data_IF_894281849000
#
_entry.id   IF_894281849000
#
_cell.length_a   1.000
_cell.length_b   1.000
_cell.length_c   1.000
_cell.angle_alpha   90.00
_cell.angle_beta   90.00
_cell.angle_gamma   90.00
#
_symmetry.space_group_name_H-M   'P 1'
#
loop_
_entity.id
_entity.type
_entity.pdbx_description
1 polymer ?
#
# COMPACT_ATOMS: atom_id res chain seq x y z
N UNK A 1 37.43 8.49 62.27
CA UNK A 1 36.38 9.32 63.02
C UNK A 1 36.51 10.38 62.15
N UNK A 2 35.53 11.08 61.28
CA UNK A 2 34.13 10.84 60.67
C UNK A 2 33.91 12.26 59.19
N UNK A 3 33.96 11.45 58.10
CA UNK A 3 32.95 11.82 57.62
C UNK A 3 31.38 12.69 57.59
N UNK A 4 31.43 13.00 55.98
CA UNK A 4 30.33 13.75 55.44
C UNK A 4 29.85 15.17 55.63
N UNK A 5 29.24 15.94 54.66
CA UNK A 5 28.24 15.95 53.55
C UNK A 5 28.47 17.09 52.26
N UNK A 6 28.55 16.99 51.32
CA UNK A 6 27.36 17.16 50.26
C UNK A 6 27.00 18.98 49.97
N UNK A 7 27.40 18.70 48.81
CA UNK A 7 26.39 20.10 47.30
C UNK A 7 27.27 21.31 47.23
N UNK A 8 27.24 21.75 45.90
CA UNK A 8 26.61 22.54 44.85
C UNK A 8 27.01 24.15 44.67
N UNK A 9 27.86 23.86 43.27
CA UNK A 9 27.55 24.74 42.27
C UNK A 9 27.88 26.43 42.37
N UNK A 10 29.23 27.13 41.51
CA UNK A 10 28.74 27.64 40.22
C UNK A 10 30.29 28.25 39.68
N UNK A 11 30.56 27.68 38.63
CA UNK A 11 31.45 28.93 37.98
C UNK A 11 31.16 28.41 36.38
N UNK A 12 30.36 29.48 35.23
CA UNK A 12 30.78 29.37 34.27
C UNK A 12 31.90 29.81 33.81
N UNK A 13 32.65 29.39 32.81
CA UNK A 13 32.54 30.61 31.22
C UNK A 13 32.77 29.69 30.37
N UNK A 14 31.95 30.61 29.32
CA UNK A 14 31.27 29.94 27.92
C UNK A 14 31.88 31.87 27.29
N UNK A 15 33.04 31.01 26.31
CA UNK A 15 33.18 31.82 24.81
C UNK A 15 34.05 31.17 24.28
N UNK A 16 33.38 30.50 22.72
CA UNK A 16 33.69 30.66 21.24
C UNK A 16 34.67 30.23 20.53
N UNK A 17 34.52 29.45 19.72
CA UNK A 17 35.08 28.99 18.95
C UNK A 17 33.94 29.04 17.17
N UNK A 18 33.97 29.87 16.70
CA UNK A 18 33.29 30.23 15.39
C UNK A 18 33.93 30.14 14.15
N UNK A 19 35.41 30.29 14.34
CA UNK A 19 35.97 30.60 12.42
C UNK A 19 36.27 29.56 11.84
N UNK A 20 35.94 27.84 12.34
CA UNK A 20 36.30 26.61 11.82
C UNK A 20 35.22 26.07 10.54
N UNK A 21 34.29 26.41 10.90
CA UNK A 21 32.54 26.28 9.74
C UNK A 21 32.48 27.05 8.67
N UNK A 22 32.94 28.50 8.53
CA UNK A 22 32.90 29.07 7.64
C UNK A 22 33.43 28.71 6.53
N UNK A 23 35.15 28.26 6.64
CA UNK A 23 35.71 27.61 5.90
C UNK A 23 35.80 26.62 4.79
N UNK A 24 34.76 25.04 5.98
CA UNK A 24 34.36 23.93 5.08
C UNK A 24 33.27 24.08 3.54
N UNK A 25 32.63 25.06 4.11
CA UNK A 25 31.34 25.35 3.36
C UNK A 25 31.84 25.47 2.09
N UNK A 26 32.11 27.00 1.90
CA UNK A 26 33.45 27.73 1.00
C UNK A 26 33.84 26.40 0.25
N UNK A 27 35.14 25.78 0.89
CA UNK A 27 35.91 24.81 -0.20
C UNK A 27 34.43 23.43 -0.86
N UNK A 28 33.67 23.34 -0.13
CA UNK A 28 32.60 22.57 -0.53
C UNK A 28 31.83 22.91 -1.98
N UNK A 29 31.30 24.37 -1.76
CA UNK A 29 30.91 25.02 -3.15
C UNK A 29 32.16 25.28 -4.12
N UNK A 30 33.11 25.47 -3.79
CA UNK A 30 33.94 25.26 -4.89
C UNK A 30 34.52 24.22 -5.52
N UNK A 31 34.34 23.03 -4.69
CA UNK A 31 34.32 21.44 -5.03
C UNK A 31 33.30 20.93 -6.06
N UNK A 32 32.18 21.76 -5.68
CA UNK A 32 31.55 21.43 -6.15
C UNK A 32 31.31 21.93 -7.59
N UNK A 33 31.84 23.44 -8.51
CA UNK A 33 31.68 24.01 -9.58
C UNK A 33 32.79 23.21 -10.11
N UNK A 34 33.90 23.00 -9.47
CA UNK A 34 34.96 22.36 -10.55
C UNK A 34 34.33 20.84 -10.74
N UNK A 35 33.72 20.19 -10.19
CA UNK A 35 32.59 18.56 -10.70
C UNK A 35 31.83 18.93 -11.95
N UNK A 36 31.15 19.96 -11.42
CA UNK A 36 30.27 20.44 -12.76
C UNK A 36 30.70 20.99 -13.63
N UNK A 37 32.19 21.75 -13.93
CA UNK A 37 32.47 22.11 -15.15
C UNK A 37 33.53 21.22 -15.60
N UNK A 38 34.10 20.19 -15.59
CA UNK A 38 34.46 18.56 -15.75
C UNK A 38 33.20 18.32 -16.14
N UNK A 39 32.51 17.76 -15.70
CA UNK A 39 31.40 17.07 -16.29
C UNK A 39 30.95 17.66 -17.19
N UNK A 40 30.78 19.19 -17.42
CA UNK A 40 30.16 19.64 -19.39
C UNK A 40 31.48 19.70 -20.12
N UNK A 41 33.06 19.58 -19.59
CA UNK A 41 33.98 19.61 -20.29
C UNK A 41 33.95 18.11 -20.86
N UNK A 42 33.84 17.20 -19.92
CA UNK A 42 33.86 15.84 -20.15
C UNK A 42 32.31 15.45 -21.60
N UNK A 43 31.55 16.21 -21.39
CA UNK A 43 30.54 15.44 -22.01
C UNK A 43 30.24 16.29 -23.55
N UNK A 44 31.12 17.56 -23.79
CA UNK A 44 31.72 17.85 -24.69
C UNK A 44 32.50 17.29 -25.48
N UNK A 45 33.22 16.62 -24.86
CA UNK A 45 34.43 15.64 -25.34
C UNK A 45 33.86 14.40 -25.71
N UNK A 46 32.84 13.79 -25.00
CA UNK A 46 32.14 13.04 -25.71
C UNK A 46 31.32 12.64 -27.13
N UNK A 47 30.68 13.44 -26.80
CA UNK A 47 29.98 13.99 -28.17
C UNK A 47 30.81 13.97 -29.30
N UNK A 48 32.38 14.96 -29.00
CA UNK A 48 32.98 14.86 -30.25
C UNK A 48 33.39 13.48 -31.14
N UNK A 49 33.92 12.45 -29.46
CA UNK A 49 34.07 11.35 -29.71
C UNK A 49 33.05 10.60 -30.44
N UNK A 50 31.65 10.24 -30.09
CA UNK A 50 30.63 9.84 -30.56
C UNK A 50 30.38 10.71 -32.01
N UNK A 51 30.69 12.00 -32.31
CA UNK A 51 30.67 12.01 -33.88
C UNK A 51 31.50 11.51 -34.99
N UNK A 52 32.68 10.84 -34.28
CA UNK A 52 33.90 10.27 -34.73
C UNK A 52 33.71 8.33 -35.24
N UNK A 53 32.27 8.06 -34.67
CA UNK A 53 32.29 6.48 -34.77
C UNK A 53 32.08 6.30 -35.98
N UNK A 54 32.02 5.08 -36.55
CA UNK A 54 31.90 4.56 -37.77
C UNK A 54 30.91 4.15 -38.01
N UNK A 55 29.78 4.90 -39.09
CA UNK A 55 28.39 4.19 -39.24
C UNK A 55 28.56 3.11 -40.18
N UNK A 56 27.52 1.98 -39.58
CA UNK A 56 27.44 0.60 -39.82
C UNK A 56 26.36 0.23 -40.26
N UNK A 57 26.58 -0.85 -40.81
CA UNK A 57 24.69 -1.63 -41.15
C UNK A 57 23.79 -1.34 -39.99
N UNK A 58 22.17 -1.03 -40.57
CA UNK A 58 21.64 -0.87 -39.32
C UNK A 58 21.66 0.22 -38.63
N UNK A 59 22.52 1.49 -38.91
CA UNK A 59 22.92 2.56 -38.10
C UNK A 59 21.42 3.04 -38.12
N UNK A 60 21.09 3.78 -37.26
CA UNK A 60 19.57 4.71 -37.35
C UNK A 60 20.18 6.13 -38.21
N UNK A 61 18.95 6.36 -39.10
CA UNK A 61 19.24 7.44 -39.64
C UNK A 61 17.73 8.61 -39.62
N UNK A 62 17.83 10.04 -39.67
CA UNK A 62 17.02 10.46 -40.24
C UNK A 62 16.79 12.07 -41.42
N UNK A 63 16.13 11.96 -42.37
CA UNK A 63 15.78 13.30 -42.69
C UNK A 63 14.14 14.28 -42.29
N UNK A 64 15.19 15.45 -42.07
CA UNK A 64 14.16 16.26 -41.06
C UNK A 64 13.85 15.51 -40.33
N UNK A 65 12.02 14.99 -39.83
CA UNK A 65 11.41 14.56 -39.41
C UNK A 65 11.53 12.86 -39.29
N UNK A 66 11.40 12.48 -40.80
CA UNK A 66 11.25 10.54 -41.31
C UNK A 66 12.40 10.28 -40.40
N UNK A 67 12.57 9.29 -39.41
CA UNK A 67 13.37 7.98 -39.07
C UNK A 67 13.36 7.12 -39.85
N UNK A 68 14.53 6.64 -40.11
CA UNK A 68 15.05 5.10 -40.94
C UNK A 68 16.14 4.62 -40.31
N UNK A 69 16.66 3.48 -41.17
CA UNK A 69 17.55 3.16 -41.61
C UNK A 69 18.85 2.74 -42.41
N UNK A 70 19.62 3.08 -42.05
CA UNK A 70 20.85 2.69 -42.95
C UNK A 70 21.25 1.41 -43.23
N UNK A 71 21.80 0.54 -44.58
CA UNK A 71 21.70 -0.47 -45.05
C UNK A 71 23.11 -0.16 -46.06
N UNK A 72 24.43 -0.86 -45.34
CA UNK A 72 25.37 -0.89 -46.57
C UNK A 72 24.92 -2.69 -47.31
N UNK A 73 24.97 -1.71 -48.60
CA UNK A 73 24.55 -3.27 -49.71
C UNK A 73 26.35 -3.23 -50.57
N UNK A 74 26.89 -2.78 -50.31
CA UNK A 74 28.34 -3.62 -50.84
C UNK A 74 29.26 -4.21 -49.60
N UNK A 75 29.81 -5.54 -50.66
CA UNK A 75 30.45 -6.47 -49.68
C UNK A 75 31.87 -6.14 -49.46
N UNK A 76 31.68 -5.17 -48.25
CA UNK A 76 32.53 -4.51 -47.14
C UNK A 76 32.93 -5.22 -46.29
N UNK A 77 34.28 -5.07 -45.85
CA UNK A 77 34.94 -5.22 -44.29
C UNK A 77 33.77 -5.22 -43.04
N UNK A 78 33.95 -5.90 -42.09
CA UNK A 78 32.72 -5.67 -41.22
C UNK A 78 33.67 -5.19 -40.04
N UNK A 79 32.85 -3.93 -39.47
CA UNK A 79 33.36 -3.26 -37.85
C UNK A 79 32.32 -3.63 -37.08
N UNK A 80 32.69 -4.32 -35.98
CA UNK A 80 31.69 -5.09 -34.77
C UNK A 80 30.75 -6.19 -35.16
N UNK A 81 31.19 -6.63 -36.06
CA UNK A 81 30.49 -7.51 -36.98
C UNK A 81 29.25 -7.49 -37.79
N UNK A 82 29.26 -6.21 -38.17
CA UNK A 82 28.35 -5.47 -39.02
C UNK A 82 29.28 -4.70 -40.69
N UNK A 83 28.71 -4.49 -41.61
CA UNK A 83 29.46 -3.84 -43.22
C UNK A 83 29.26 -3.01 -42.74
N UNK A 84 30.62 -2.09 -42.93
CA UNK A 84 31.22 -1.26 -42.56
C UNK A 84 30.94 0.33 -43.69
N UNK A 85 30.06 1.35 -43.17
CA UNK A 85 29.09 2.42 -44.23
C UNK A 85 30.49 2.80 -44.56
N UNK A 86 30.16 3.29 -46.30
CA UNK A 86 31.79 4.28 -46.80
C UNK A 86 30.55 4.71 -47.64
N UNK A 87 31.62 6.08 -48.29
CA UNK A 87 31.01 7.17 -49.25
C UNK A 87 30.14 6.32 -50.63
N UNK A 88 30.30 5.16 -50.73
CA UNK A 88 29.46 5.16 -52.13
C UNK A 88 27.89 4.26 -51.69
N UNK A 89 27.85 4.17 -50.69
CA UNK A 89 26.51 3.52 -49.96
C UNK A 89 25.55 5.50 -50.33
N UNK A 90 25.26 5.44 -51.27
CA UNK A 90 24.68 6.99 -51.76
C UNK A 90 23.59 6.31 -52.60
N UNK A 91 23.07 4.99 -52.90
CA UNK A 91 21.91 4.90 -53.50
C UNK A 91 20.72 4.62 -53.14
N UNK A 92 19.31 5.29 -53.43
CA UNK A 92 18.26 5.51 -52.64
C UNK A 92 17.95 4.34 -51.78
N UNK A 93 18.33 2.97 -52.33
CA UNK A 93 18.41 1.73 -51.55
C UNK A 93 18.90 1.24 -50.29
N UNK A 94 19.60 2.02 -50.12
CA UNK A 94 20.76 2.09 -48.61
C UNK A 94 19.83 2.62 -47.76
N UNK A 95 18.29 3.14 -48.23
CA UNK A 95 17.76 4.41 -46.41
C UNK A 95 16.72 3.44 -47.03
N UNK A 96 15.91 3.37 -45.76
CA UNK A 96 14.50 2.89 -45.36
C UNK A 96 14.26 3.49 -44.69
N UNK A 97 12.85 4.65 -44.71
CA UNK A 97 12.51 4.96 -43.53
C UNK A 97 10.69 4.85 -43.21
N UNK A 98 10.57 4.47 -41.88
CA UNK A 98 9.37 3.88 -41.20
C UNK A 98 8.36 4.27 -41.53
N UNK A 99 8.36 4.90 -41.92
CA UNK A 99 7.16 5.96 -42.63
C UNK A 99 6.66 5.92 -43.98
N UNK A 100 7.57 5.25 -44.42
CA UNK A 100 7.19 5.50 -45.93
C UNK A 100 7.75 6.65 -46.35
N UNK A 101 9.03 7.34 -46.34
CA UNK A 101 9.45 8.18 -47.18
C UNK A 101 10.05 7.65 -47.85
N UNK A 102 10.39 8.30 -49.07
CA UNK A 102 10.98 7.89 -50.16
C UNK A 102 12.05 9.00 -50.93
N UNK A 103 13.22 9.00 -50.97
CA UNK A 103 14.00 9.72 -51.67
C UNK A 103 14.13 9.85 -53.17
N UNK A 104 14.26 10.73 -53.74
CA UNK A 104 14.16 10.96 -55.16
C UNK A 104 15.18 11.26 -55.54
N UNK A 105 16.27 12.28 -54.87
CA UNK A 105 17.23 12.14 -55.49
C UNK A 105 18.66 12.31 -53.87
N UNK A 106 19.80 12.35 -54.24
CA UNK A 106 20.62 12.24 -53.39
C UNK A 106 22.06 12.66 -53.84
N UNK A 107 23.00 13.62 -53.13
CA UNK A 107 24.28 13.98 -53.94
C UNK A 107 25.33 13.61 -53.27
N UNK A 108 26.05 13.77 -52.41
CA UNK A 108 27.79 13.26 -52.11
C UNK A 108 27.50 13.72 -50.74
N UNK A 109 28.39 12.96 -50.22
CA UNK A 109 28.44 12.81 -48.86
C UNK A 109 29.46 13.69 -48.07
N UNK A 110 29.00 14.15 -46.99
CA UNK A 110 29.83 14.99 -46.12
C UNK A 110 30.44 14.85 -45.19
N UNK A 111 31.27 15.33 -44.70
CA UNK A 111 31.71 15.35 -43.13
C UNK A 111 31.90 13.92 -43.07
N UNK A 112 32.70 12.95 -43.88
CA UNK A 112 33.08 11.75 -44.13
C UNK A 112 34.87 11.47 -43.18
N UNK A 113 35.38 10.37 -43.09
CA UNK A 113 36.19 9.79 -42.11
C UNK A 113 37.53 10.19 -43.21
N UNK A 114 38.58 9.91 -43.04
CA UNK A 114 39.75 10.11 -43.83
C UNK A 114 40.50 8.53 -43.71
N UNK A 115 39.69 7.38 -42.93
CA UNK A 115 40.38 6.27 -43.16
C UNK A 115 39.65 5.53 -44.36
N UNK A 116 40.04 4.53 -45.04
CA UNK A 116 39.70 3.90 -46.40
C UNK A 116 39.31 2.33 -46.13
N UNK A 117 38.47 1.80 -46.35
CA UNK A 117 37.80 0.90 -46.72
C UNK A 117 37.89 0.20 -48.53
N UNK A 118 38.54 -0.79 -48.44
CA UNK A 118 38.59 -1.09 -50.26
C UNK A 118 38.45 0.06 -50.72
N UNK A 119 39.70 1.04 -50.77
CA UNK A 119 39.87 2.41 -51.60
C UNK A 119 38.70 3.06 -51.27
N UNK A 120 37.51 3.29 -50.50
CA UNK A 120 37.02 4.04 -50.39
C UNK A 120 36.51 4.65 -49.14
N UNK A 121 36.39 5.69 -49.33
CA UNK A 121 36.32 6.85 -47.65
C UNK A 121 35.02 6.00 -46.56
N UNK A 122 35.50 6.11 -45.35
CA UNK A 122 34.31 5.61 -44.37
C UNK A 122 33.14 6.75 -43.96
N UNK A 123 32.16 6.27 -43.70
CA UNK A 123 31.13 7.28 -43.11
C UNK A 123 31.47 7.25 -41.61
N UNK A 124 31.22 8.35 -41.00
CA UNK A 124 30.91 8.31 -39.59
C UNK A 124 29.86 9.19 -39.49
N UNK A 125 29.29 8.91 -37.46
CA UNK A 125 28.46 9.31 -37.18
C UNK A 125 27.97 10.57 -37.73
N UNK A 126 29.20 11.69 -37.63
CA UNK A 126 28.28 12.95 -38.14
C UNK A 126 28.19 13.53 -39.51
N UNK A 127 28.69 12.24 -40.30
CA UNK A 127 28.14 11.63 -42.21
C UNK A 127 26.85 12.25 -42.38
N UNK A 128 26.88 13.15 -43.38
CA UNK A 128 25.36 13.74 -43.97
C UNK A 128 25.51 13.52 -45.12
N UNK A 129 24.12 13.26 -45.93
CA UNK A 129 23.89 13.21 -47.32
C UNK A 129 22.59 13.79 -47.82
N UNK A 130 23.45 15.21 -48.33
CA UNK A 130 21.95 16.29 -48.64
C UNK A 130 21.07 15.61 -50.06
N UNK A 131 19.80 15.52 -49.83
CA UNK A 131 19.04 15.13 -50.81
C UNK A 131 17.71 15.60 -50.91
N UNK A 132 16.70 15.17 -51.53
CA UNK A 132 15.34 15.80 -51.65
C UNK A 132 14.40 13.99 -51.88
N UNK A 133 13.20 14.12 -51.23
CA UNK A 133 12.83 12.99 -50.91
C UNK A 133 11.10 13.40 -50.68
N UNK A 134 9.96 12.48 -50.70
CA UNK A 134 9.12 12.77 -50.84
C UNK A 134 8.24 11.79 -49.91
N UNK A 135 6.86 12.04 -48.96
CA UNK A 135 6.18 11.24 -48.87
C UNK A 135 5.27 10.64 -49.49
N UNK A 136 4.48 9.13 -50.04
CA UNK A 136 3.43 8.43 -50.97
C UNK A 136 2.45 9.88 -51.22
N UNK A 137 2.37 10.49 -52.20
CA UNK A 137 1.00 11.24 -52.20
C UNK A 137 0.84 12.76 -51.57
N UNK A 138 1.91 13.14 -51.11
CA UNK A 138 2.15 14.48 -50.62
C UNK A 138 2.87 15.28 -51.61
N UNK A 139 2.93 17.14 -52.06
CA UNK A 139 3.19 17.46 -52.74
C UNK A 139 3.08 19.32 -51.88
N UNK A 140 4.44 19.86 -51.93
CA UNK A 140 5.75 19.67 -52.05
C UNK A 140 6.86 18.27 -52.17
N UNK A 141 8.34 18.33 -52.83
CA UNK A 141 9.11 17.33 -51.81
C UNK A 141 9.87 18.27 -51.07
N UNK A 142 10.45 17.82 -50.65
CA UNK A 142 11.01 17.94 -48.94
C UNK A 142 12.80 18.19 -49.26
N UNK A 143 13.45 19.37 -49.18
CA UNK A 143 14.51 19.15 -49.89
C UNK A 143 15.36 19.28 -47.89
N UNK A 144 16.61 18.45 -47.87
CA UNK A 144 16.89 18.43 -46.61
C UNK A 144 18.34 17.08 -46.07
N UNK A 145 18.72 16.85 -45.60
CA UNK A 145 19.99 15.85 -45.64
C UNK A 145 20.02 14.49 -44.43
N UNK A 146 20.31 13.19 -45.12
CA UNK A 146 20.37 12.30 -43.77
C UNK A 146 21.18 12.79 -43.62
N UNK A 147 20.87 12.13 -41.67
CA UNK A 147 21.90 12.50 -41.04
C UNK A 147 21.92 11.20 -40.06
N UNK A 148 23.06 10.68 -39.29
CA UNK A 148 22.89 9.29 -38.37
C UNK A 148 22.51 10.04 -37.33
N UNK A 149 21.39 9.47 -36.56
CA UNK A 149 21.37 9.26 -35.43
C UNK A 149 21.67 8.40 -34.35
N UNK A 150 22.14 7.41 -34.90
CA UNK A 150 23.34 6.14 -34.00
C UNK A 150 24.35 6.29 -35.17
N UNK A 151 25.51 5.47 -34.79
CA UNK A 151 26.16 5.51 -35.57
C UNK A 151 26.11 3.32 -36.16
N UNK A 152 25.19 2.80 -35.74
CA UNK A 152 25.38 1.08 -35.58
C UNK A 152 26.15 0.52 -34.87
N UNK A 153 27.55 1.33 -34.12
CA UNK A 153 28.54 0.53 -33.22
C UNK A 153 27.75 0.22 -31.68
N UNK A 154 28.06 -0.21 -31.01
CA UNK A 154 27.81 -0.76 -30.04
C UNK A 154 29.25 0.14 -29.18
N UNK A 155 28.93 1.38 -28.65
CA UNK A 155 29.88 2.02 -28.04
C UNK A 155 29.33 1.17 -25.96
N UNK A 156 30.10 0.31 -26.33
CA UNK A 156 30.63 -0.36 -24.90
C UNK A 156 32.08 -0.91 -24.96
N UNK A 157 33.16 -0.38 -23.98
CA UNK A 157 34.03 -0.64 -24.26
C UNK A 157 33.92 -2.36 -24.57
N UNK A 158 35.00 -2.29 -25.45
CA UNK A 158 35.47 -3.91 -25.50
C UNK A 158 35.98 -4.28 -24.25
N UNK A 159 35.58 -5.86 -23.91
CA UNK A 159 35.97 -6.31 -22.78
C UNK A 159 37.56 -6.10 -22.58
N UNK A 160 38.05 -5.50 -21.30
CA UNK A 160 39.27 -5.39 -20.89
C UNK A 160 39.73 -6.73 -20.68
N UNK A 161 41.01 -7.13 -21.11
CA UNK A 161 41.27 -8.19 -20.40
C UNK A 161 41.70 -8.70 -19.38
N UNK A 162 40.97 -8.29 -18.21
CA UNK A 162 40.49 -8.51 -16.90
C UNK A 162 41.23 -9.92 -16.50
N UNK A 163 42.52 -10.87 -16.74
CA UNK A 163 42.44 -11.41 -15.21
C UNK A 163 42.36 -11.19 -13.54
N UNK A 164 41.35 -9.59 -13.82
CA UNK A 164 41.09 -9.46 -12.65
C UNK A 164 39.92 -10.39 -11.92
N UNK A 165 40.01 -10.39 -10.91
CA UNK A 165 38.89 -11.48 -9.96
C UNK A 165 37.49 -10.66 -10.51
N UNK A 166 36.84 -12.51 -10.41
CA UNK A 166 35.33 -12.77 -10.99
C UNK A 166 34.45 -11.35 -10.63
N UNK A 167 34.15 -10.59 -11.48
CA UNK A 167 32.88 -9.24 -11.40
C UNK A 167 31.86 -10.31 -10.24
N UNK A 168 31.75 -9.68 -8.78
CA UNK A 168 31.07 -10.34 -8.31
C UNK A 168 29.23 -10.36 -8.38
N UNK A 169 29.19 -11.07 -8.48
CA UNK A 169 27.82 -11.48 -9.08
C UNK A 169 26.65 -10.35 -8.26
N UNK A 170 25.84 -9.43 -8.80
CA UNK A 170 25.21 -8.71 -8.12
C UNK A 170 24.27 -9.38 -6.55
N UNK A 171 24.70 -8.48 -6.31
CA UNK A 171 25.00 -9.30 -4.36
C UNK A 171 23.03 -9.60 -3.91
N UNK A 172 22.96 -10.72 -4.01
CA UNK A 172 21.17 -11.39 -3.72
C UNK A 172 20.87 -10.12 -2.35
N UNK A 173 20.13 -9.52 -3.18
CA UNK A 173 19.26 -8.64 -1.96
C UNK A 173 17.46 -9.03 -1.91
N UNK A 174 17.06 -9.57 -0.71
CA UNK A 174 15.74 -9.55 0.00
C UNK A 174 14.68 -8.50 0.48
N UNK A 175 13.65 -8.17 -0.02
CA UNK A 175 12.91 -7.45 0.67
C UNK A 175 11.50 -8.44 1.27
N UNK A 176 11.19 -7.99 2.35
CA UNK A 176 9.91 -9.24 3.02
C UNK A 176 8.81 -8.08 3.32
N UNK A 177 7.52 -8.11 2.58
CA UNK A 177 6.61 -7.52 2.81
C UNK A 177 6.07 -7.83 4.01
N UNK A 178 4.89 -6.81 4.51
CA UNK A 178 4.32 -6.68 5.82
C UNK A 178 3.44 -7.65 5.85
N UNK A 179 3.01 -8.23 7.06
CA UNK A 179 1.79 -9.22 7.55
C UNK A 179 0.67 -8.19 7.95
N UNK A 180 0.30 -7.35 6.78
CA UNK A 180 -1.25 -6.36 6.97
C UNK A 180 -2.44 -7.15 6.70
N UNK A 181 -3.08 -7.73 8.15
CA UNK A 181 -4.30 -8.13 8.24
C UNK A 181 -5.16 -6.93 7.62
N UNK A 182 -5.96 -7.05 5.72
CA UNK A 182 -6.93 -6.00 5.80
C UNK A 182 -8.35 -6.87 6.70
N UNK A 183 -8.95 -5.61 7.29
CA UNK A 183 -10.44 -5.87 8.03
C UNK A 183 -11.46 -6.00 6.77
N UNK A 184 -12.48 -6.67 6.55
CA UNK A 184 -12.97 -6.44 5.27
C UNK A 184 -13.39 -5.34 4.47
N UNK A 185 -12.93 -4.13 5.20
CA UNK A 185 -12.99 -2.39 4.34
C UNK A 185 -12.00 -2.12 4.11
N UNK A 186 -10.02 -2.60 4.52
CA UNK A 186 -9.23 -2.45 3.86
C UNK A 186 -8.73 -3.04 2.95
N UNK A 187 -8.35 -2.65 1.65
CA UNK A 187 -7.47 -3.39 0.66
C UNK A 187 -6.58 -3.77 1.61
N UNK A 188 -5.95 -4.84 0.43
CA UNK A 188 -4.23 -5.35 1.15
C UNK A 188 -3.08 -4.20 0.84
N UNK A 189 -2.89 -3.81 1.84
CA UNK A 189 -1.67 -2.99 1.88
C UNK A 189 -2.55 -1.49 2.62
N UNK A 190 -3.78 -1.51 3.54
CA UNK A 190 -4.52 -0.34 3.82
C UNK A 190 -2.95 0.64 4.78
N UNK A 191 -2.80 1.69 4.76
CA UNK A 191 -1.79 1.94 5.96
C UNK A 191 -2.56 2.11 7.76
N UNK A 192 -1.21 1.84 8.16
CA UNK A 192 -1.33 1.84 9.78
C UNK A 192 -2.02 2.47 10.33
N UNK A 193 -2.45 3.43 9.89
CA UNK A 193 -3.67 4.49 11.23
C UNK A 193 -4.94 4.20 10.17
N UNK A 194 -5.10 3.40 9.62
CA UNK A 194 -6.65 2.92 9.26
C UNK A 194 -7.08 1.31 9.42
N UNK A 195 -5.91 0.78 9.79
CA UNK A 195 -5.91 -1.17 10.15
C UNK A 195 -5.53 -1.31 11.33
N UNK A 196 -5.71 -2.91 11.59
CA UNK A 196 -5.11 -3.53 12.23
C UNK A 196 -3.88 -3.75 12.73
N UNK A 197 -3.05 -3.99 14.05
CA UNK A 197 -1.93 -4.02 13.64
C UNK A 197 -0.98 -5.30 12.88
N UNK A 198 -0.60 -5.78 12.69
CA UNK A 198 0.32 -6.76 11.53
C UNK A 198 0.29 -8.01 12.27
N UNK A 199 -0.38 -9.16 11.85
CA UNK A 199 -1.45 -9.79 12.38
C UNK A 199 -1.71 -11.06 11.34
N UNK A 200 -1.71 -12.18 11.52
CA UNK A 200 -2.46 -13.35 11.05
C UNK A 200 -3.46 -14.10 11.92
N UNK A 201 -4.70 -14.12 11.52
CA UNK A 201 -5.71 -15.15 12.50
C UNK A 201 -5.44 -16.85 12.56
N UNK A 202 -5.46 -17.37 13.70
CA UNK A 202 -5.37 -18.58 13.88
C UNK A 202 -6.03 -19.94 13.32
N UNK A 203 -4.63 -20.47 12.68
CA UNK A 203 -5.12 -21.51 11.78
C UNK A 203 -5.74 -20.86 10.31
N UNK A 204 -5.74 -19.32 10.17
CA UNK A 204 -5.50 -19.24 8.55
C UNK A 204 -4.68 -18.52 8.22
N UNK A 205 -4.63 -18.36 6.64
CA UNK A 205 -3.11 -18.02 5.92
C UNK A 205 -3.30 -16.36 5.49
N UNK A 206 -2.05 -16.39 5.27
CA UNK A 206 -1.65 -14.93 5.01
C UNK A 206 -0.90 -14.89 3.60
N UNK A 207 -1.00 -13.87 2.46
CA UNK A 207 0.12 -13.76 1.62
C UNK A 207 0.97 -12.54 2.03
N UNK A 208 1.69 -12.70 2.16
CA UNK A 208 3.40 -11.69 1.83
C UNK A 208 4.37 -12.02 0.90
N UNK A 209 4.23 -11.14 0.24
CA UNK A 209 5.30 -10.55 -1.54
C UNK A 209 6.92 -10.52 -0.69
N UNK A 210 7.33 -11.79 -1.08
CA UNK A 210 9.00 -11.70 -1.12
C UNK A 210 9.77 -11.19 -1.89
N UNK A 211 10.51 -9.97 -1.92
CA UNK A 211 10.76 -9.68 -3.58
C UNK A 211 12.57 -10.15 -3.49
N UNK A 212 12.77 -10.49 -4.65
CA UNK A 212 14.45 -10.81 -4.70
C UNK A 212 14.84 -10.52 -5.55
N UNK A 213 16.38 -9.59 -5.51
CA UNK A 213 17.09 -9.06 -6.81
C UNK A 213 18.42 -10.03 -6.67
N UNK A 214 18.73 -10.37 -7.95
CA UNK A 214 20.10 -10.95 -8.06
C UNK A 214 19.49 -12.49 -8.36
N UNK A 215 20.69 -13.55 -8.40
CA UNK A 215 21.16 -15.14 -8.46
C UNK A 215 20.72 -15.76 -6.85
N UNK A 216 19.96 -16.58 -6.48
CA UNK A 216 20.41 -17.42 -5.34
C UNK A 216 19.01 -17.95 -4.76
N UNK A 217 19.37 -18.97 -3.66
CA UNK A 217 18.31 -19.39 -3.06
C UNK A 217 18.16 -18.83 -1.67
N UNK A 218 16.93 -18.21 -1.17
CA UNK A 218 16.74 -17.48 -0.04
C UNK A 218 15.88 -18.78 1.20
N UNK A 219 16.15 -19.11 2.15
CA UNK A 219 15.52 -19.80 3.03
C UNK A 219 14.87 -18.75 3.63
N UNK A 220 13.70 -19.51 4.00
CA UNK A 220 12.62 -18.25 4.83
C UNK A 220 12.14 -19.09 5.89
N UNK A 221 11.93 -18.82 7.13
CA UNK A 221 11.84 -18.64 8.98
C UNK A 221 10.95 -17.78 9.29
N UNK A 222 10.33 -18.36 10.15
CA UNK A 222 9.51 -17.56 11.55
C UNK A 222 10.29 -17.65 12.60
N UNK A 223 10.61 -16.80 12.66
CA UNK A 223 11.41 -16.52 14.35
C UNK A 223 10.54 -15.82 15.52
N UNK A 224 11.61 -16.14 16.63
CA UNK A 224 11.02 -15.33 17.74
C UNK A 224 9.65 -16.31 18.24
N UNK A 225 9.26 -17.39 17.35
CA UNK A 225 8.46 -18.44 18.18
C UNK A 225 8.09 -18.54 19.57
N UNK A 226 7.57 -18.77 20.55
CA UNK A 226 7.50 -19.45 21.72
C UNK A 226 6.22 -19.34 22.36
N UNK A 227 5.89 -19.73 23.47
CA UNK A 227 5.12 -19.96 24.07
C UNK A 227 4.06 -18.31 24.52
N UNK A 228 4.93 -17.02 24.18
CA UNK A 228 4.15 -15.96 24.54
C UNK A 228 3.97 -15.08 23.60
N UNK A 229 4.76 -15.14 22.44
CA UNK A 229 5.07 -14.76 21.05
C UNK A 229 3.95 -15.66 20.41
N UNK A 230 3.38 -16.41 20.79
CA UNK A 230 2.87 -17.07 19.25
C UNK A 230 3.66 -18.10 18.34
N UNK A 231 2.99 -18.49 17.53
CA UNK A 231 3.61 -18.87 16.51
C UNK A 231 3.52 -19.53 14.80
N UNK A 232 3.91 -19.20 14.08
CA UNK A 232 3.46 -19.15 12.48
C UNK A 232 4.52 -20.11 11.73
N UNK A 233 3.74 -20.63 10.79
CA UNK A 233 4.83 -21.51 9.54
C UNK A 233 4.75 -20.27 8.09
N UNK A 234 6.06 -20.60 7.72
CA UNK A 234 5.86 -20.07 6.22
C UNK A 234 6.17 -20.95 4.74
N UNK A 235 4.96 -21.14 3.83
CA UNK A 235 5.38 -21.57 2.91
C UNK A 235 5.07 -20.98 1.66
N UNK A 236 6.34 -21.07 0.58
CA UNK A 236 7.77 -22.27 0.68
C UNK A 236 8.34 -21.75 1.27
N UNK A 237 9.74 -22.36 1.90
CA UNK A 237 10.29 -21.79 2.72
C UNK A 237 11.78 -21.76 2.27
N UNK A 238 11.66 -22.15 0.73
CA UNK A 238 12.91 -21.74 -0.10
C UNK A 238 12.25 -20.99 -1.60
N UNK A 239 12.91 -19.63 -1.76
CA UNK A 239 12.62 -19.42 -3.11
C UNK A 239 13.62 -18.65 -3.50
N UNK A 240 14.00 -18.78 -5.11
CA UNK A 240 14.73 -18.35 -5.82
C UNK A 240 14.84 -16.93 -6.52
N UNK A 241 13.05 -16.49 -6.65
CA UNK A 241 12.51 -15.17 -7.64
C UNK A 241 11.79 -14.72 -6.55
N UNK A 242 11.43 -13.53 -6.73
CA UNK A 242 10.02 -12.69 -6.26
C UNK A 242 9.03 -13.82 -6.27
N UNK A 243 8.28 -13.90 -5.10
CA UNK A 243 7.17 -14.50 -4.99
C UNK A 243 6.30 -14.47 -3.67
N UNK A 244 5.21 -14.97 -3.87
CA UNK A 244 3.95 -14.10 -2.99
C UNK A 244 4.27 -16.10 -2.22
N UNK A 245 4.53 -15.74 -0.62
CA UNK A 245 4.15 -16.91 0.65
C UNK A 245 3.65 -16.93 1.42
N UNK A 246 3.21 -17.83 1.69
CA UNK A 246 2.01 -18.27 2.67
C UNK A 246 2.36 -18.03 3.81
N UNK A 247 1.61 -17.69 5.10
CA UNK A 247 1.98 -17.01 6.37
C UNK A 247 0.68 -17.92 7.05
N UNK A 248 1.06 -18.99 8.17
CA UNK A 248 -0.09 -19.74 8.78
C UNK A 248 -0.23 -19.26 10.31
N UNK A 249 -1.10 -18.79 10.70
CA UNK A 249 -0.77 -18.93 12.10
C UNK A 249 -0.74 -20.33 12.94
N UNK A 250 -0.32 -20.76 13.72
CA UNK A 250 -0.45 -22.06 14.21
C UNK A 250 -1.15 -21.73 15.54
N UNK A 251 -0.38 -20.76 16.70
CA UNK A 251 -0.17 -21.04 18.08
C UNK A 251 -0.70 -19.19 18.17
N UNK A 252 -1.67 -18.94 19.20
CA UNK A 252 -2.09 -17.73 19.37
C UNK A 252 -0.79 -16.93 20.38
N UNK A 253 -0.65 -15.49 20.20
CA UNK A 253 0.18 -14.76 20.35
C UNK A 253 -1.02 -14.29 21.96
N UNK A 254 -0.03 -14.65 23.33
CA UNK A 254 0.05 -13.91 24.47
C UNK A 254 -0.76 -12.37 24.49
N UNK A 255 -1.74 -11.98 25.35
CA UNK A 255 -1.87 -10.82 25.42
C UNK A 255 -0.44 -10.12 25.88
N UNK A 256 0.00 -8.85 25.62
CA UNK A 256 0.82 -7.90 25.85
C UNK A 256 2.40 -8.36 24.63
N UNK A 257 2.23 -9.80 24.06
CA UNK A 257 3.25 -9.96 23.34
C UNK A 257 3.04 -9.67 21.98
N UNK A 258 2.71 -8.70 21.54
CA UNK A 258 2.15 -8.04 19.90
C UNK A 258 2.79 -7.70 19.35
N UNK A 259 3.17 -8.31 18.30
CA UNK A 259 4.37 -7.49 17.26
C UNK A 259 5.19 -8.49 16.99
N UNK A 260 5.97 -9.42 17.90
CA UNK A 260 6.84 -10.04 18.03
C UNK A 260 7.55 -11.03 17.19
N UNK A 261 6.41 -11.82 16.49
CA UNK A 261 7.42 -12.88 15.21
C UNK A 261 7.57 -12.11 14.60
N UNK A 262 8.59 -13.00 13.12
CA UNK A 262 8.69 -12.16 12.04
C UNK A 262 9.32 -12.84 11.05
N UNK A 263 9.24 -12.91 9.98
CA UNK A 263 9.98 -13.66 9.11
C UNK A 263 11.40 -13.36 7.95
N UNK A 264 12.21 -14.43 8.91
CA UNK A 264 13.56 -14.13 8.49
C UNK A 264 13.80 -14.70 6.97
N UNK A 265 14.55 -13.47 6.49
CA UNK A 265 15.31 -14.34 5.49
C UNK A 265 16.72 -14.63 4.98
N UNK A 266 17.32 -15.61 5.05
CA UNK A 266 19.02 -16.19 5.03
C UNK A 266 19.56 -16.58 3.39
N UNK A 267 20.36 -16.33 3.54
CA UNK A 267 21.34 -16.91 2.21
C UNK A 267 22.30 -17.58 2.48
N UNK A 268 22.50 -18.47 2.13
CA UNK A 268 23.19 -19.73 2.91
C UNK A 268 23.86 -19.87 4.41
N UNK A 269 22.40 -19.40 5.04
CA UNK A 269 23.13 -19.49 6.43
C UNK A 269 22.79 -17.63 7.17
N UNK A 270 23.50 -16.83 6.47
CA UNK A 270 23.60 -14.91 6.80
C UNK A 270 21.99 -15.00 6.67
N UNK A 271 21.76 -13.95 7.57
CA UNK A 271 20.73 -13.25 7.48
C UNK A 271 20.65 -11.83 6.44
N UNK A 272 19.58 -11.93 5.57
CA UNK A 272 19.48 -10.90 4.71
C UNK A 272 18.83 -9.70 4.68
N UNK A 273 17.40 -10.29 5.53
CA UNK A 273 16.57 -9.54 5.70
C UNK A 273 15.61 -10.19 6.69
N UNK A 274 14.95 -9.34 7.90
CA UNK A 274 13.68 -9.56 8.70
C UNK A 274 12.49 -8.57 8.08
N UNK A 275 11.35 -9.24 8.53
CA UNK A 275 9.99 -8.21 7.87
C UNK A 275 9.89 -7.32 9.17
N UNK A 276 9.00 -6.72 9.21
CA UNK A 276 8.38 -6.06 10.37
C UNK A 276 7.46 -7.37 11.21
N UNK A 277 7.56 -6.56 12.98
CA UNK A 277 7.27 -7.62 13.47
C UNK A 277 5.56 -7.63 13.22
N UNK A 278 5.07 -9.18 13.35
CA UNK A 278 3.17 -9.67 13.82
C UNK A 278 3.20 -10.44 14.39
N UNK A 279 1.82 -10.72 14.38
CA UNK A 279 1.09 -11.51 16.10
C UNK A 279 0.37 -12.39 15.24
N UNK A 280 0.02 -13.64 15.69
CA UNK A 280 -1.11 -14.32 15.69
C UNK A 280 -2.43 -13.95 16.40
N UNK A 281 -3.32 -13.39 16.20
CA UNK A 281 -4.39 -13.11 16.78
C UNK A 281 -6.01 -13.19 16.24
N UNK A 282 -7.09 -13.74 16.74
CA UNK A 282 -8.14 -13.62 16.22
C UNK A 282 -9.32 -12.27 16.48
N UNK A 283 -9.70 -11.44 15.37
CA UNK A 283 -11.09 -10.48 15.21
C UNK A 283 -12.29 -10.31 14.94
N UNK A 284 -12.66 -9.96 15.45
CA UNK A 284 -14.66 -9.84 14.97
C UNK A 284 -14.21 -9.31 13.57
N UNK A 285 -14.85 -10.39 12.63
CA UNK A 285 -15.38 -9.62 11.04
C UNK A 285 -16.75 -9.42 10.83
N UNK A 286 -17.80 -9.83 12.41
CA UNK A 286 -19.26 -9.47 11.99
C UNK A 286 -19.64 -9.62 13.46
N UNK A 287 -21.15 -8.65 13.17
CA UNK A 287 -21.66 -8.95 14.48
C UNK A 287 -23.21 -9.04 13.73
N UNK A 288 -23.92 -9.40 14.60
CA UNK A 288 -26.05 -9.67 14.24
C UNK A 288 -26.44 -9.86 15.97
N UNK A 289 -27.47 -9.30 16.00
CA UNK A 289 -28.39 -9.85 17.15
C UNK A 289 -29.62 -10.66 16.87
N UNK A 290 -29.86 -11.16 17.94
CA UNK A 290 -31.41 -12.03 17.81
C UNK A 290 -32.37 -11.69 19.25
N UNK A 291 -33.31 -11.80 18.52
CA UNK A 291 -34.51 -12.00 19.54
C UNK A 291 -34.28 -12.82 20.92
N UNK A 292 -33.92 -12.26 22.12
CA UNK A 292 -33.78 -13.25 22.96
C UNK A 292 -35.07 -13.57 24.23
N UNK A 293 -35.53 -11.99 24.77
CA UNK A 293 -36.25 -12.23 26.18
C UNK A 293 -37.28 -10.99 25.50
N UNK A 294 -38.41 -10.94 25.68
CA UNK A 294 -38.91 -9.67 25.53
C UNK A 294 -39.52 -9.31 27.19
N UNK A 295 -39.44 -7.80 27.13
CA UNK A 295 -39.43 -7.20 28.28
C UNK A 295 -40.91 -5.99 28.79
N UNK A 296 -41.65 -7.02 29.28
CA UNK A 296 -43.31 -6.55 29.69
C UNK A 296 -43.42 -6.69 31.27
N UNK A 297 -42.79 -5.99 32.09
CA UNK A 297 -42.73 -5.32 33.27
C UNK A 297 -43.35 -4.21 33.68
N UNK A 298 -43.71 -4.36 35.08
CA UNK A 298 -44.47 -3.03 35.69
C UNK A 298 -44.03 -1.75 35.63
N UNK A 299 -42.73 -1.68 35.85
CA UNK A 299 -41.19 -0.48 35.68
C UNK A 299 -40.74 -0.39 34.39
N UNK A 300 -40.92 -1.01 33.29
CA UNK A 300 -39.57 -1.55 32.09
C UNK A 300 -40.24 -1.92 31.31
N UNK A 301 -40.14 -1.78 29.71
CA UNK A 301 -41.04 -2.30 28.13
C UNK A 301 -39.74 -2.48 27.52
N UNK A 302 -39.64 -3.37 27.09
CA UNK A 302 -38.93 -3.20 25.54
C UNK A 302 -38.33 -4.75 25.26
N UNK A 303 -37.18 -4.99 25.04
CA UNK A 303 -36.64 -6.43 24.63
C UNK A 303 -35.03 -6.30 25.20
N UNK A 304 -34.93 -7.69 25.18
CA UNK A 304 -33.50 -8.24 25.13
C UNK A 304 -32.70 -8.95 24.00
N UNK A 305 -31.72 -8.78 23.49
CA UNK A 305 -31.39 -9.22 22.79
C UNK A 305 -30.23 -9.97 22.96
N UNK A 306 -29.98 -11.29 22.05
CA UNK A 306 -28.38 -12.01 22.44
C UNK A 306 -27.60 -11.37 21.31
N UNK A 307 -26.57 -10.97 21.40
CA UNK A 307 -25.33 -10.21 20.48
C UNK A 307 -24.56 -11.41 20.12
N UNK A 308 -23.99 -11.29 19.28
CA UNK A 308 -23.22 -12.74 17.76
C UNK A 308 -22.10 -12.05 17.36
N UNK A 309 -20.77 -12.60 17.75
CA UNK A 309 -19.81 -12.45 17.26
C UNK A 309 -19.55 -13.40 16.21
N UNK A 310 -18.55 -13.20 14.88
CA UNK A 310 -18.04 -13.69 13.91
C UNK A 310 -16.57 -13.78 14.38
N UNK A 311 -15.51 -15.08 14.44
CA UNK A 311 -14.58 -14.31 14.68
C UNK A 311 -14.36 -14.73 12.96
N UNK A 312 -12.70 -14.19 12.52
CA UNK A 312 -11.71 -14.54 11.83
C UNK A 312 -11.12 -15.95 11.70
N UNK A 313 -10.99 -17.13 12.65
CA UNK A 313 -10.58 -17.61 12.59
C UNK A 313 -11.79 -18.63 12.65
N UNK A 314 -13.13 -18.16 12.57
CA UNK A 314 -14.31 -18.93 12.17
C UNK A 314 -14.49 -19.73 13.70
N UNK A 315 -13.59 -19.72 14.46
CA UNK A 315 -14.09 -20.30 16.35
C UNK A 315 -14.42 -19.11 17.00
N UNK A 316 -15.50 -18.52 17.55
CA UNK A 316 -15.83 -17.28 18.51
C UNK A 316 -15.12 -17.37 19.96
N UNK A 317 -15.23 -18.82 20.60
CA UNK A 317 -14.04 -19.17 21.42
C UNK A 317 -11.92 -18.24 21.29
N UNK A 318 -12.09 -18.20 20.21
CA UNK A 318 -10.23 -17.28 20.07
C UNK A 318 -10.63 -16.28 20.24
N UNK A 319 -11.80 -15.60 19.92
CA UNK A 319 -12.06 -13.93 20.62
C UNK A 319 -12.02 -13.19 22.32
N UNK A 320 -11.19 -14.86 22.79
CA UNK A 320 -11.01 -14.29 24.41
C UNK A 320 -10.21 -13.73 25.00
N UNK A 321 -9.40 -12.91 24.20
CA UNK A 321 -8.51 -11.94 24.35
C UNK A 321 -9.11 -10.50 23.97
N UNK A 322 -10.60 -10.42 22.89
CA UNK A 322 -10.75 -9.29 22.92
C UNK A 322 -11.85 -8.58 23.90
N UNK A 323 -11.76 -7.36 24.03
CA UNK A 323 -12.79 -6.71 24.89
C UNK A 323 -13.68 -6.04 23.82
N UNK A 324 -14.71 -5.83 24.07
CA UNK A 324 -16.05 -4.84 23.59
C UNK A 324 -16.38 -3.55 23.80
N UNK A 325 -16.44 -2.82 23.54
CA UNK A 325 -17.68 -1.47 23.99
C UNK A 325 -18.47 -0.85 22.58
N UNK A 326 -19.58 -1.04 23.26
CA UNK A 326 -20.73 -0.28 22.56
C UNK A 326 -20.76 1.27 22.70
N UNK A 327 -21.03 1.59 21.26
CA UNK A 327 -21.30 3.14 20.85
C UNK A 327 -22.28 3.58 20.80
N UNK A 328 -23.17 4.45 21.29
CA UNK A 328 -24.63 4.03 21.34
C UNK A 328 -24.84 6.18 20.84
N UNK A 329 -25.55 6.63 19.83
CA UNK A 329 -25.77 8.37 19.58
C UNK A 329 -27.67 7.97 19.71
N UNK A 330 -28.05 9.14 20.71
CA UNK A 330 -29.51 9.30 20.57
C UNK A 330 -29.65 10.87 19.86
N UNK A 331 -28.46 11.90 20.03
CA UNK A 331 -28.51 13.52 19.29
C UNK A 331 -28.35 13.46 17.92
N UNK A 332 -29.79 14.38 17.84
CA UNK A 332 -29.68 14.70 16.00
C UNK A 332 -30.56 13.44 15.35
N UNK A 333 -31.24 12.63 16.21
CA UNK A 333 -32.20 11.78 16.10
C UNK A 333 -33.65 11.94 16.17
N UNK A 334 -34.34 11.02 15.41
CA UNK A 334 -35.88 11.35 16.11
C UNK A 334 -36.07 10.74 17.64
N UNK A 335 -36.89 11.91 18.43
CA UNK A 335 -37.20 12.11 19.89
C UNK A 335 -38.08 12.78 19.78
N UNK A 336 -39.05 12.40 19.83
CA UNK A 336 -40.66 12.51 19.94
C UNK A 336 -41.07 13.32 21.39
N UNK A 337 -41.42 14.40 21.76
CA UNK A 337 -41.00 14.79 23.20
C UNK A 337 -43.04 16.10 23.15
N UNK A 338 -43.70 15.06 24.12
CA UNK A 338 -43.94 13.78 23.97
C UNK A 338 -44.23 12.99 22.88
N UNK A 339 -44.16 11.19 23.14
CA UNK A 339 -44.55 10.70 24.53
C UNK A 339 -43.36 10.05 25.45
N UNK A 340 -42.02 10.58 24.69
CA UNK A 340 -40.82 10.41 25.38
C UNK A 340 -40.54 11.85 26.00
N UNK A 341 -39.35 11.31 27.21
CA UNK A 341 -39.02 12.52 27.71
C UNK A 341 -38.28 13.70 26.83
N UNK A 342 -37.68 14.72 27.17
CA UNK A 342 -36.62 15.55 26.24
C UNK A 342 -34.98 14.40 26.52
N UNK A 343 -34.54 14.22 25.40
CA UNK A 343 -33.69 13.79 26.07
C UNK A 343 -32.42 14.72 26.01
N UNK A 344 -32.16 15.50 27.25
CA UNK A 344 -30.72 16.06 27.22
C UNK A 344 -29.95 15.66 26.29
N UNK A 345 -29.23 16.66 26.57
CA UNK A 345 -28.02 16.54 25.25
C UNK A 345 -27.01 15.40 25.62
N UNK A 346 -27.09 14.00 26.03
CA UNK A 346 -26.39 13.07 25.92
C UNK A 346 -26.20 12.75 24.55
N UNK A 347 -24.53 13.51 24.91
CA UNK A 347 -23.02 12.70 24.23
C UNK A 347 -23.27 11.41 23.54
N UNK A 348 -23.05 11.13 22.69
CA UNK A 348 -22.67 9.56 22.65
C UNK A 348 -22.09 8.93 23.69
N UNK A 349 -22.95 7.48 24.25
CA UNK A 349 -22.92 6.87 25.58
C UNK A 349 -22.20 5.48 24.83
N UNK A 350 -21.00 5.79 25.64
CA UNK A 350 -20.09 4.41 25.08
C UNK A 350 -19.93 3.44 26.71
N UNK A 351 -20.52 1.87 26.28
CA UNK A 351 -20.32 1.52 27.55
C UNK A 351 -18.86 1.01 27.84
N UNK A 352 -18.88 1.00 29.01
CA UNK A 352 -17.37 0.30 29.69
C UNK A 352 -16.61 -0.87 29.05
N UNK A 353 -15.66 -1.54 28.48
CA UNK A 353 -15.36 -2.35 27.93
C UNK A 353 -15.52 -3.86 28.87
N UNK A 354 -16.60 -4.31 28.07
CA UNK A 354 -16.11 -5.54 28.87
C UNK A 354 -15.87 -7.43 27.82
N UNK A 355 -15.77 -8.00 28.44
CA UNK A 355 -14.67 -9.66 27.30
C UNK A 355 -15.65 -9.41 26.33
N UNK A 356 -15.11 -9.59 25.27
CA UNK A 356 -15.62 -9.70 23.88
C UNK A 356 -16.33 -11.18 23.50
N UNK A 357 -15.82 -12.20 24.22
CA UNK A 357 -15.61 -13.67 24.62
C UNK A 357 -16.52 -13.64 26.01
N UNK A 358 -17.54 -14.54 26.48
CA UNK A 358 -17.73 -14.14 27.83
C UNK A 358 -17.32 -15.81 28.37
N UNK A 359 -16.59 -16.73 27.38
CA UNK A 359 -16.92 -18.07 27.76
C UNK A 359 -17.83 -19.24 26.94
N UNK A 360 -16.91 -20.74 26.79
CA UNK A 360 -17.87 -21.25 26.24
C UNK A 360 -19.43 -21.33 27.33
N UNK A 361 -20.14 -21.44 26.32
CA UNK A 361 -22.25 -21.59 26.53
C UNK A 361 -22.11 -20.35 27.14
N UNK A 362 -21.79 -19.60 27.49
CA UNK A 362 -22.17 -18.11 27.88
C UNK A 362 -22.60 -17.44 26.59
N UNK A 363 -23.90 -16.31 27.00
CA UNK A 363 -24.28 -15.73 25.88
C UNK A 363 -24.04 -13.97 26.36
N UNK A 364 -24.42 -13.02 25.29
CA UNK A 364 -24.23 -12.14 25.49
C UNK A 364 -25.23 -11.33 25.28
N UNK A 365 -25.98 -10.60 26.65
CA UNK A 365 -27.33 -10.32 26.49
C UNK A 365 -26.92 -8.68 26.50
N UNK A 366 -28.03 -8.38 25.45
CA UNK A 366 -28.39 -6.41 25.53
C UNK A 366 -29.57 -5.98 25.78
N UNK A 367 -29.98 -5.28 26.55
CA UNK A 367 -31.13 -5.02 27.32
C UNK A 367 -31.56 -3.41 26.21
N UNK A 368 -32.72 -3.54 25.79
CA UNK A 368 -33.19 -2.04 25.19
C UNK A 368 -34.56 -2.09 25.62
N UNK A 369 -34.70 -1.72 26.87
CA UNK A 369 -36.05 -1.31 27.53
C UNK A 369 -35.92 0.39 28.08
N UNK A 370 -37.07 0.62 28.10
CA UNK A 370 -37.25 2.18 28.75
C UNK A 370 -37.89 1.94 29.54
N UNK A 371 -38.21 2.78 31.17
CA UNK A 371 -39.14 2.53 31.93
C UNK A 371 -40.19 3.13 31.65
N UNK A 372 -41.49 2.55 31.99
CA UNK A 372 -42.78 2.91 31.56
C UNK A 372 -43.39 4.13 31.99
N UNK A 373 -42.73 4.49 32.96
CA UNK A 373 -42.86 6.39 33.66
C UNK A 373 -42.55 7.31 32.77
N UNK A 374 -41.43 6.71 31.86
CA UNK A 374 -40.75 7.56 30.81
C UNK A 374 -41.91 8.29 29.71
N UNK A 375 -43.29 7.20 29.45
CA UNK A 375 -43.88 7.25 28.84
C UNK A 375 -45.28 8.22 29.37
N UNK A 376 -45.21 9.16 28.42
CA UNK A 376 -46.53 10.15 28.57
C UNK A 376 -47.48 9.56 27.52
N UNK A 377 -48.43 9.45 28.16
CA UNK A 377 -49.83 8.95 26.84
C UNK A 377 -50.21 10.04 26.53
N UNK A 378 -51.10 9.95 25.17
CA UNK A 378 -52.13 10.81 24.79
C UNK A 378 -51.43 11.27 23.34
N UNK A 379 -50.14 11.04 22.84
CA UNK A 379 -49.82 11.46 21.78
C UNK A 379 -48.36 10.08 21.55
N UNK A 380 -48.73 9.89 19.62
CA UNK A 380 -47.89 8.64 19.61
C UNK A 380 -46.80 9.23 19.16
N UNK A 381 -45.71 8.62 19.07
CA UNK A 381 -43.93 9.19 18.87
C UNK A 381 -42.95 8.07 18.98
N UNK A 382 -41.54 8.37 18.06
CA UNK A 382 -40.68 7.52 18.19
C UNK A 382 -39.92 7.98 18.91
N UNK A 383 -38.70 7.29 19.36
CA UNK A 383 -36.86 7.54 20.19
C UNK A 383 -36.32 6.83 19.08
N UNK A 384 -35.21 7.33 18.50
CA UNK A 384 -34.65 6.74 18.24
C UNK A 384 -33.25 6.59 18.15
N UNK A 385 -32.02 5.47 18.57
CA UNK A 385 -31.06 5.34 18.67
C UNK A 385 -29.84 4.70 17.45
N UNK A 386 -28.78 5.12 17.39
CA UNK A 386 -28.06 4.86 16.83
C UNK A 386 -26.60 3.69 17.25
N UNK A 387 -26.23 2.68 17.40
CA UNK A 387 -25.50 1.95 17.60
C UNK A 387 -24.47 1.15 16.85
N UNK A 388 -23.01 1.26 17.25
CA UNK A 388 -21.93 0.50 16.64
C UNK A 388 -21.38 -0.34 17.63
N UNK A 389 -20.26 -1.31 17.51
CA UNK A 389 -19.73 -1.89 18.71
C UNK A 389 -17.95 -1.45 18.12
N UNK A 390 -17.20 -1.17 18.93
CA UNK A 390 -15.56 -1.56 18.83
C UNK A 390 -14.88 -2.72 20.08
N UNK A 391 -13.75 -2.91 19.23
CA UNK A 391 -13.10 -3.84 19.82
C UNK A 391 -11.67 -3.46 20.57
N UNK A 392 -11.04 -3.67 21.20
CA UNK A 392 -9.39 -3.98 21.44
C UNK A 392 -8.96 -5.55 21.48
N UNK A 393 -7.46 -5.74 21.40
CA UNK A 393 -7.27 -7.22 21.38
C UNK A 393 -6.05 -6.67 22.07
N UNK A 394 -5.94 -7.66 23.07
CA UNK A 394 -4.58 -7.35 24.22
C UNK A 394 -3.37 -8.26 23.16
N UNK A 395 -3.42 -9.57 22.57
CA UNK A 395 -2.39 -10.18 21.51
C UNK A 395 -1.51 -9.12 20.65
N UNK A 396 -2.54 -8.42 19.93
CA UNK A 396 -1.86 -7.46 18.83
C UNK A 396 -1.75 -6.47 19.31
N UNK A 397 -2.46 -5.43 20.09
CA UNK A 397 -2.55 -4.31 20.84
C UNK A 397 -3.22 -3.28 20.03
N UNK A 398 -4.57 -3.73 19.37
CA UNK A 398 -5.39 -3.19 18.92
C UNK A 398 -6.59 -2.14 19.51
N UNK A 399 -6.85 -1.07 19.19
CA UNK A 399 -7.61 -0.41 20.07
C UNK A 399 -8.48 0.31 19.26
N UNK A 400 -9.75 0.42 19.91
CA UNK A 400 -10.81 1.37 18.99
C UNK A 400 -11.21 1.36 18.14
N UNK A 401 -10.87 -0.42 17.88
CA UNK A 401 -11.18 -0.82 16.03
C UNK A 401 -12.84 -0.97 16.25
N UNK A 402 -13.26 -0.28 15.30
CA UNK A 402 -14.69 -0.62 14.82
C UNK A 402 -15.05 -2.16 14.32
N UNK A 403 -16.03 -2.85 14.96
CA UNK A 403 -16.26 -3.87 14.19
C UNK A 403 -16.78 -4.20 12.67
N UNK A 404 -17.00 -4.95 11.91
CA UNK A 404 -17.42 -4.43 11.14
C UNK A 404 -19.18 -4.89 10.87
N UNK A 405 -19.51 -4.58 10.00
CA UNK A 405 -21.35 -5.33 10.22
C UNK A 405 -21.88 -4.88 11.47
N UNK A 406 -21.71 -3.74 12.16
CA UNK A 406 -22.38 -3.74 13.78
C UNK A 406 -22.82 -2.44 13.63
N UNK A 407 -23.63 -2.31 12.86
CA UNK A 407 -24.36 -1.21 12.79
C UNK A 407 -25.91 -1.21 13.07
N UNK A 408 -26.61 -0.76 13.94
CA UNK A 408 -27.74 -0.81 14.56
C UNK A 408 -28.31 0.40 14.50
N UNK A 409 -30.00 0.38 13.80
CA UNK A 409 -31.15 1.52 14.42
C UNK A 409 -31.81 0.36 15.48
N UNK A 410 -31.89 1.15 16.32
CA UNK A 410 -33.28 1.30 17.34
C UNK A 410 -34.04 2.31 17.89
N UNK A 411 -35.96 1.47 17.83
CA UNK A 411 -36.32 2.46 17.89
C UNK A 411 -37.20 1.93 19.25
N UNK A 412 -37.67 2.98 19.94
CA UNK A 412 -39.10 2.64 20.59
C UNK A 412 -39.96 4.19 19.93
N UNK A 413 -41.70 2.71 19.78
CA UNK A 413 -42.46 3.77 19.29
C UNK A 413 -43.74 3.39 20.32
N UNK A 414 -44.48 4.87 20.15
CA UNK A 414 -45.63 4.80 21.07
C UNK A 414 -46.75 4.97 19.99
N UNK A 415 -47.68 4.10 19.85
CA UNK A 415 -48.67 4.45 18.92
C UNK A 415 -50.07 3.80 19.85
N UNK A 416 -51.26 4.67 18.75
CA UNK A 416 -52.51 4.55 19.26
C UNK A 416 -53.11 3.37 18.18
N UNK A 417 -53.76 2.05 18.77
CA UNK A 417 -54.56 1.45 17.95
C UNK A 417 -56.14 1.82 17.85
N UNK A 418 -56.30 2.20 18.83
CA UNK A 418 -57.76 2.34 19.26
C UNK A 418 -58.23 3.83 18.30
N UNK A 419 -60.03 4.43 18.86
CA UNK A 419 -60.12 5.57 18.46
C UNK A 419 -59.56 6.69 18.75
N UNK A 420 -60.12 7.87 18.79
CA UNK A 420 -60.24 9.31 18.83
C UNK A 420 -60.43 9.33 20.25
N UNK A 421 -61.94 9.04 20.28
CA UNK A 421 -62.78 8.75 21.97
C UNK A 421 -62.24 7.64 22.63
N UNK A 422 -61.75 6.81 22.12
CA UNK A 422 -61.02 5.61 23.06
C UNK A 422 -59.89 5.14 22.71
N UNK A 423 -59.10 5.75 23.17
CA UNK A 423 -57.32 5.44 22.40
C UNK A 423 -56.90 3.96 23.43
N UNK A 424 -56.39 3.08 22.51
CA UNK A 424 -56.07 2.32 23.07
C UNK A 424 -54.07 2.37 22.71
N UNK A 425 -53.07 2.80 23.86
CA UNK A 425 -52.01 3.00 23.64
C UNK A 425 -50.93 1.96 23.48
N UNK A 426 -50.37 1.73 22.90
CA UNK A 426 -49.30 0.55 22.66
C UNK A 426 -47.75 1.26 22.84
N UNK A 427 -46.64 0.11 23.23
CA UNK A 427 -45.25 0.24 22.76
C UNK A 427 -45.21 -0.61 22.15
N UNK A 428 -44.03 -0.49 20.71
CA UNK A 428 -43.22 -1.60 20.78
C UNK A 428 -41.45 -1.30 20.29
N UNK A 429 -41.11 -1.93 20.37
CA UNK A 429 -39.05 -2.04 20.42
C UNK A 429 -38.70 -2.39 18.87
N UNK A 430 -38.11 -1.77 18.29
CA UNK A 430 -37.44 -2.31 17.54
C UNK A 430 -35.74 -2.23 17.46
N UNK A 431 -35.05 -3.11 16.90
CA UNK A 431 -33.75 -3.33 16.50
C UNK A 431 -33.19 -3.76 15.29
N UNK A 432 -32.90 -2.94 14.41
CA UNK A 432 -32.92 -3.38 12.90
C UNK A 432 -31.05 -3.25 12.64
N UNK A 433 -30.31 -4.01 11.50
CA UNK A 433 -29.36 -3.27 11.06
C UNK A 433 -29.78 -2.59 10.08
N UNK A 434 -28.45 -1.59 10.47
CA UNK A 434 -28.57 -0.17 9.73
C UNK A 434 -26.78 0.94 9.62
N UNK A 435 -26.74 1.47 8.42
CA UNK A 435 -25.31 1.58 8.40
C UNK A 435 -25.16 3.11 9.41
N UNK A 436 -24.13 2.95 9.38
CA UNK A 436 -24.30 4.25 10.37
C UNK A 436 -22.75 4.83 11.22
N UNK A 437 -22.87 6.02 11.19
CA UNK A 437 -21.22 6.62 11.25
C UNK A 437 -21.96 7.65 13.01
N UNK A 438 -20.97 7.49 13.78
CA UNK A 438 -21.05 8.05 15.00
C UNK A 438 -19.50 8.70 15.92
N UNK A 439 -19.33 9.59 15.93
CA UNK A 439 -18.37 10.36 16.30
C UNK A 439 -16.64 10.16 14.99
N UNK A 440 -17.10 10.10 14.16
CA UNK A 440 -16.18 9.54 12.90
C UNK A 440 -16.39 8.08 12.68
N UNK A 441 -17.14 7.23 13.55
CA UNK A 441 -16.78 5.59 13.27
C UNK A 441 -17.65 5.43 12.24
N UNK A 442 -17.24 4.61 11.47
CA UNK A 442 -18.58 4.53 10.33
C UNK A 442 -18.43 2.79 10.72
N UNK A 443 -19.78 2.20 10.42
CA UNK A 443 -20.07 0.51 10.55
C UNK A 443 -20.86 0.12 9.42
N UNK A 444 -21.02 -0.59 8.45
CA UNK A 444 -22.85 -1.19 7.85
C UNK A 444 -23.13 -1.78 8.46
N UNK A 445 -24.29 -2.22 8.21
CA UNK A 445 -26.07 -2.71 8.80
C UNK A 445 -25.06 -4.31 9.04
N UNK A 446 -25.49 -4.17 10.75
CA UNK A 446 -25.48 -5.39 11.39
C UNK A 446 -26.67 -6.75 10.65
N UNK A 447 -26.58 -8.23 10.89
CA UNK A 447 -27.71 -8.27 10.92
C UNK A 447 -28.49 -8.79 12.32
N UNK A 448 -29.55 -7.88 11.73
CA UNK A 448 -30.53 -7.51 13.04
C UNK A 448 -32.08 -7.38 12.39
N UNK A 449 -32.88 -8.49 12.70
CA UNK A 449 -34.68 -8.12 12.50
C UNK A 449 -34.99 -8.34 13.81
N UNK A 450 -34.78 -7.42 15.24
CA UNK A 450 -35.61 -7.54 16.33
C UNK A 450 -36.55 -6.72 16.51
N UNK A 451 -37.70 -7.49 16.75
CA UNK A 451 -39.44 -6.63 17.25
C UNK A 451 -39.83 -6.92 18.44
N UNK A 452 -39.92 -6.38 19.47
CA UNK A 452 -40.59 -6.62 20.45
C UNK A 452 -42.07 -7.11 19.84
N UNK A 453 -42.95 -7.91 20.52
CA UNK A 453 -44.48 -7.96 20.80
C UNK A 453 -45.36 -6.28 21.11
N UNK A 454 -46.63 -6.21 20.35
CA UNK A 454 -47.40 -4.75 21.06
C UNK A 454 -47.35 -4.73 22.50
N UNK A 455 -47.27 -4.13 23.35
CA UNK A 455 -47.46 -4.16 24.42
C UNK A 455 -48.36 -3.23 24.98
N UNK A 456 -49.93 -3.36 25.61
CA UNK A 456 -50.52 -2.77 25.80
C UNK A 456 -49.41 -1.30 27.23
N UNK A 457 -49.87 0.30 26.76
CA UNK A 457 -49.91 0.91 28.19
C UNK A 457 -50.84 1.21 28.54
N UNK A 458 -51.07 1.88 30.12
CA UNK A 458 -52.11 1.49 31.18
C UNK A 458 -53.05 2.88 30.42
#
# INVERSE_FOLDING_TARGET
MDRLDKDTEATSPDTQNQGATQDRDQIKADNSRKMEDKRAENEEKDKVEDGLLLSIHQAKIKFNAHLGEFKVLNDVPTTQGKLTGTIVEKKIPNFTFYDGFKMISLVEWQDFGTAKVQDNFVLLKKSTLPGIGKLPGNIPPETGKIEFVTSGQINKPGSIDAEGAPVPSSPVSVHIGRVIRGNPYVEKNASAVAGVPDSVPLNKTYEVEVTITGKGSVDLAIINSNADNGNASVTPSTITTTTKVIIKGTAMTNPGHGGQLKIEAKIGGVVKATSQGFSVCCHAINFSSVFYQDVNQPNAIGVKVENLWESDSGSNADLINLQRSEVVKYSGLTNDNPPFPPLSSQSSQNSSWKAGYPGAGMIIIDSHTIPRSYITLGKSGIMEAHQLFKYKCACCGALDIVVPNSGFRRTHEVFNTGTKASPIWKHKTTKTGFAVTIGGLSTLPANANVVSPDHNLP
#
